data_IF_328455879799
#
_entry.id   IF_328455879799
#
_cell.length_a   1.000
_cell.length_b   1.000
_cell.length_c   1.000
_cell.angle_alpha   90.00
_cell.angle_beta   90.00
_cell.angle_gamma   90.00
#
_symmetry.space_group_name_H-M   'P 1'
#
loop_
_entity.id
_entity.type
_entity.pdbx_description
1 polymer ?
#
# COMPACT_ATOMS: atom_id res chain seq x y z
N UNK A 1 -18.54 -16.03 28.81
CA UNK A 1 -17.64 -16.09 27.71
C UNK A 1 -16.83 -15.19 27.77
N UNK A 2 -15.00 -15.51 26.90
CA UNK A 2 -14.35 -14.73 26.86
C UNK A 2 -14.34 -13.36 26.34
N UNK A 3 -13.93 -12.47 26.44
CA UNK A 3 -13.12 -11.34 25.70
C UNK A 3 -12.61 -11.44 25.08
N UNK A 4 -11.68 -12.06 23.77
CA UNK A 4 -10.20 -12.22 23.57
C UNK A 4 -9.74 -10.67 24.09
N UNK A 5 -8.77 -10.54 24.61
CA UNK A 5 -8.00 -9.36 25.16
C UNK A 5 -7.26 -8.68 23.62
N UNK A 6 -7.63 -8.29 23.05
CA UNK A 6 -6.92 -6.96 21.67
C UNK A 6 -5.89 -6.76 23.40
N UNK A 7 -4.84 -7.36 22.97
CA UNK A 7 -3.91 -6.91 23.93
C UNK A 7 -2.95 -5.57 22.75
N UNK A 8 -3.78 -4.25 22.99
CA UNK A 8 -2.71 -3.18 22.16
C UNK A 8 -1.70 -3.38 21.85
N UNK A 9 -0.80 -2.92 20.45
CA UNK A 9 0.34 -3.57 19.77
C UNK A 9 1.31 -2.72 20.64
N UNK A 10 1.03 -1.73 21.37
CA UNK A 10 2.18 -1.03 22.30
C UNK A 10 2.56 -1.83 23.45
N UNK A 11 1.48 -2.57 24.42
CA UNK A 11 1.57 -4.04 25.03
C UNK A 11 2.70 -4.87 24.20
N UNK A 12 2.90 -5.18 23.04
CA UNK A 12 3.83 -6.50 22.66
C UNK A 12 5.46 -5.17 22.74
N UNK A 13 5.38 -4.27 22.11
CA UNK A 13 6.85 -3.52 21.99
C UNK A 13 7.01 -3.43 23.52
N UNK A 14 6.38 -3.31 24.43
CA UNK A 14 7.12 -3.29 26.01
C UNK A 14 7.41 -4.22 26.61
N UNK A 15 7.18 -5.57 25.98
CA UNK A 15 8.11 -7.05 26.62
C UNK A 15 9.36 -6.85 26.24
N UNK A 16 10.06 -6.20 24.90
CA UNK A 16 11.01 -6.40 23.79
C UNK A 16 12.30 -5.92 25.50
N UNK A 17 13.55 -6.02 25.65
CA UNK A 17 14.21 -6.15 26.55
C UNK A 17 14.92 -4.50 26.10
N UNK A 18 15.03 -3.11 26.09
CA UNK A 18 15.49 -2.35 25.92
C UNK A 18 15.28 -1.36 24.69
N UNK A 19 15.66 -0.36 24.55
CA UNK A 19 15.39 0.57 23.31
C UNK A 19 15.32 0.23 21.64
N UNK A 20 17.12 -0.89 21.80
CA UNK A 20 17.77 -1.24 20.98
C UNK A 20 16.52 -2.15 20.38
N UNK A 21 16.02 -2.92 21.14
CA UNK A 21 15.41 -4.12 20.47
C UNK A 21 14.22 -3.74 20.08
N UNK A 22 13.30 -2.65 20.72
CA UNK A 22 12.24 -2.16 20.17
C UNK A 22 12.17 -1.02 18.90
N UNK A 23 13.51 -0.62 18.71
CA UNK A 23 13.67 -0.15 17.18
C UNK A 23 13.94 -1.01 15.95
N UNK A 24 14.58 -2.08 16.57
CA UNK A 24 15.04 -3.06 15.87
C UNK A 24 13.51 -3.85 15.39
N UNK A 25 12.66 -4.53 15.88
CA UNK A 25 11.07 -4.63 15.66
C UNK A 25 10.21 -4.02 15.32
N UNK A 26 9.92 -2.10 15.10
CA UNK A 26 9.81 -1.54 14.43
C UNK A 26 10.27 -1.17 12.98
N UNK A 27 11.63 -1.70 13.08
CA UNK A 27 12.22 -1.77 11.59
C UNK A 27 11.96 -2.88 11.02
N UNK A 28 11.65 -3.87 11.31
CA UNK A 28 11.39 -5.21 11.00
C UNK A 28 9.82 -5.03 10.38
N UNK A 29 8.78 -4.18 10.90
CA UNK A 29 7.30 -3.71 10.61
C UNK A 29 7.43 -2.56 9.30
N UNK A 30 8.09 -2.61 9.62
CA UNK A 30 8.36 -0.99 8.20
C UNK A 30 9.07 -1.57 7.06
N UNK A 31 9.84 -2.64 6.97
CA UNK A 31 10.37 -3.87 6.23
C UNK A 31 9.03 -4.37 5.90
N UNK A 32 8.49 -5.37 6.28
CA UNK A 32 7.88 -5.96 6.07
C UNK A 32 6.18 -5.15 5.34
N UNK A 33 5.83 -3.92 5.81
CA UNK A 33 4.72 -3.25 5.15
C UNK A 33 5.00 -2.73 3.98
N UNK A 34 6.84 -1.89 3.80
CA UNK A 34 7.26 -1.63 2.82
C UNK A 34 7.58 -2.48 1.46
N UNK A 35 7.79 -3.79 1.88
CA UNK A 35 7.48 -4.71 0.73
C UNK A 35 5.85 -5.17 0.23
N UNK A 36 5.12 -5.43 1.25
CA UNK A 36 3.55 -5.30 0.76
C UNK A 36 3.16 -4.38 0.25
N UNK A 37 3.06 -3.28 0.60
CA UNK A 37 3.27 -1.96 -0.03
C UNK A 37 3.98 -1.95 -1.71
N UNK A 38 5.03 -2.35 -1.76
CA UNK A 38 5.67 -2.44 -2.94
C UNK A 38 5.31 -3.58 -3.74
N UNK A 39 4.49 -4.54 -3.65
CA UNK A 39 3.61 -5.94 -4.05
C UNK A 39 2.36 -5.45 -4.85
N UNK A 40 1.42 -4.96 -3.81
CA UNK A 40 0.18 -4.23 -4.22
C UNK A 40 0.43 -3.34 -5.66
N UNK A 41 1.51 -2.43 -5.44
CA UNK A 41 2.09 -1.41 -6.23
C UNK A 41 2.34 -2.21 -7.96
N UNK A 42 2.63 -2.86 -8.04
CA UNK A 42 3.57 -3.82 -9.00
C UNK A 42 2.58 -4.42 -9.67
N UNK A 43 1.24 -5.13 -8.52
CA UNK A 43 0.27 -5.71 -9.33
C UNK A 43 -0.76 -4.91 -9.85
N UNK A 44 -0.96 -3.68 -9.41
CA UNK A 44 -1.29 -2.46 -10.33
C UNK A 44 -1.04 -2.37 -11.18
N UNK A 45 0.93 -1.71 -11.01
CA UNK A 45 1.18 -1.45 -12.35
C UNK A 45 1.08 -2.44 -13.40
N UNK A 46 1.16 -3.88 -13.37
CA UNK A 46 1.12 -4.71 -14.15
C UNK A 46 -0.41 -5.49 -14.68
N UNK A 47 -1.27 -5.19 -13.90
CA UNK A 47 -2.21 -6.47 -14.68
C UNK A 47 -3.26 -5.16 -14.58
N UNK A 48 -3.61 -4.02 -13.79
CA UNK A 48 -4.83 -2.89 -13.84
C UNK A 48 -4.26 -1.91 -14.88
N UNK A 49 -3.14 -1.32 -14.98
CA UNK A 49 -2.48 -0.28 -15.69
C UNK A 49 -2.83 0.58 -14.01
N UNK A 50 -1.74 1.65 -13.48
CA UNK A 50 -1.92 2.34 -12.85
C UNK A 50 -2.15 4.15 -13.19
N UNK A 51 -3.12 4.64 -12.72
CA UNK A 51 -3.22 5.84 -13.10
C UNK A 51 -2.94 6.86 -11.21
N UNK A 52 -1.39 6.68 -11.65
CA UNK A 52 -0.68 7.21 -10.69
C UNK A 52 -0.90 8.67 -10.64
N UNK A 53 -1.15 8.98 -9.76
CA UNK A 53 -1.21 10.95 -8.78
C UNK A 53 0.40 11.28 -8.76
N UNK A 54 1.24 10.38 -8.29
CA UNK A 54 2.32 11.31 -8.10
C UNK A 54 2.93 11.46 -9.11
N UNK A 55 3.60 12.33 -9.72
CA UNK A 55 4.48 12.81 -10.81
C UNK A 55 5.68 12.57 -10.62
N UNK A 56 6.51 12.26 -9.76
CA UNK A 56 7.93 10.95 -9.42
C UNK A 56 7.96 10.16 -9.67
N UNK A 57 6.92 9.04 -9.42
CA UNK A 57 6.71 7.63 -9.58
C UNK A 57 5.99 7.33 -11.26
N UNK A 58 5.49 8.47 -11.82
CA UNK A 58 4.78 9.05 -13.44
C UNK A 58 6.53 8.78 -14.17
N UNK A 59 7.09 9.86 -13.69
CA UNK A 59 8.42 10.05 -14.29
C UNK A 59 9.44 8.75 -14.11
N UNK A 60 9.73 7.79 -13.36
CA UNK A 60 10.24 6.98 -12.51
C UNK A 60 9.54 5.30 -13.98
N UNK A 61 8.36 5.18 -13.77
CA UNK A 61 7.73 4.43 -14.72
C UNK A 61 7.64 4.44 -16.37
N UNK A 62 8.30 6.04 -16.77
CA UNK A 62 8.40 6.14 -18.23
C UNK A 62 9.72 6.40 -18.46
N UNK A 63 10.67 6.28 -17.40
CA UNK A 63 12.09 6.03 -17.80
C UNK A 63 12.57 4.64 -17.68
N UNK A 64 12.08 4.06 -16.58
CA UNK A 64 12.73 2.82 -16.41
C UNK A 64 11.81 1.90 -16.41
N UNK A 65 10.51 1.69 -16.22
CA UNK A 65 9.34 0.71 -15.71
C UNK A 65 9.72 0.45 -14.71
N UNK A 66 8.65 -0.93 -14.45
CA UNK A 66 8.65 -1.31 -13.07
C UNK A 66 9.90 -1.80 -12.12
N UNK A 67 10.94 -2.32 -13.11
CA UNK A 67 12.02 -2.93 -12.39
C UNK A 67 12.83 -1.32 -11.58
N UNK A 68 12.69 0.13 -12.42
CA UNK A 68 13.46 0.90 -11.82
C UNK A 68 12.40 1.39 -10.70
N UNK A 69 11.61 1.99 -10.33
CA UNK A 69 10.06 1.61 -9.46
C UNK A 69 10.72 0.57 -7.85
N UNK A 70 10.89 -0.72 -8.47
CA UNK A 70 11.31 -1.38 -7.37
C UNK A 70 12.59 -0.82 -6.99
N UNK A 71 13.58 -0.94 -7.58
CA UNK A 71 15.09 -0.36 -6.93
C UNK A 71 15.26 1.06 -6.35
N UNK A 72 14.60 1.86 -6.90
CA UNK A 72 14.38 3.13 -5.96
C UNK A 72 13.75 2.86 -4.74
N UNK A 73 12.40 2.02 -4.59
CA UNK A 73 11.72 1.89 -3.45
C UNK A 73 12.71 1.15 -2.62
N UNK A 74 13.16 -0.05 -2.60
CA UNK A 74 14.00 -0.67 -1.69
C UNK A 74 15.40 -0.01 -2.05
N UNK A 75 16.17 0.95 -2.40
CA UNK A 75 16.96 1.94 -2.20
C UNK A 75 16.42 2.85 -0.97
N UNK A 76 15.58 3.29 -0.93
CA UNK A 76 14.66 4.09 0.26
C UNK A 76 14.64 3.75 1.07
N UNK A 77 13.82 3.01 1.10
CA UNK A 77 13.15 1.94 2.92
C UNK A 77 14.89 1.48 3.25
N UNK A 78 15.80 1.23 2.60
CA UNK A 78 17.20 0.07 2.95
C UNK A 78 17.84 1.81 3.66
N UNK A 79 17.86 2.73 2.95
CA UNK A 79 18.44 3.97 3.59
C UNK A 79 18.04 4.18 4.79
N UNK A 80 16.76 4.85 4.74
CA UNK A 80 15.89 4.67 5.91
C UNK A 80 15.68 4.28 7.25
N UNK A 81 15.82 2.68 6.67
CA UNK A 81 15.74 1.88 7.94
C UNK A 81 17.36 1.71 8.35
N UNK A 82 18.49 1.73 7.32
CA UNK A 82 19.61 1.65 7.44
C UNK A 82 19.96 2.89 8.74
N UNK A 83 20.02 4.35 8.75
CA UNK A 83 20.28 5.28 8.98
C UNK A 83 19.21 5.09 10.42
N UNK A 84 18.20 4.77 10.70
CA UNK A 84 17.73 4.53 12.18
C UNK A 84 18.12 3.17 12.49
N UNK A 85 18.56 1.76 12.12
CA UNK A 85 19.18 1.10 12.65
C UNK A 85 20.64 1.44 13.35
N UNK A 86 21.43 2.41 12.99
CA UNK A 86 22.40 2.74 13.02
C UNK A 86 21.95 3.78 14.22
N UNK A 87 21.17 4.79 14.34
CA UNK A 87 20.63 5.58 15.15
C UNK A 87 19.84 4.47 16.65
N UNK A 88 19.82 3.72 16.54
CA UNK A 88 18.40 2.95 17.46
C UNK A 88 18.84 3.20 18.87
N UNK A 89 20.24 3.52 19.47
CA UNK A 89 20.46 4.06 20.62
C UNK A 89 19.97 5.68 20.94
N UNK A 90 19.81 6.35 20.35
CA UNK A 90 19.06 7.59 20.60
C UNK A 90 17.32 7.56 21.01
N UNK A 91 17.19 8.43 21.77
CA UNK A 91 15.51 8.41 21.83
C UNK A 91 14.70 8.80 21.09
N UNK A 92 15.26 9.57 19.89
CA UNK A 92 14.31 10.23 18.65
C UNK A 92 14.16 8.83 18.30
N UNK A 93 15.23 7.70 17.29
CA UNK A 93 14.99 7.26 16.47
C UNK A 93 14.06 6.02 17.40
N UNK A 94 13.53 5.58 18.07
CA UNK A 94 12.36 5.20 18.42
C UNK A 94 10.94 5.84 18.28
N UNK A 95 10.81 7.31 18.28
CA UNK A 95 9.83 7.98 18.12
C UNK A 95 9.90 7.79 16.26
N UNK A 96 10.94 8.11 15.56
CA UNK A 96 10.80 7.90 14.19
C UNK A 96 10.45 7.21 13.59
N UNK A 97 11.01 5.96 14.10
CA UNK A 97 10.50 4.19 13.48
C UNK A 97 9.00 4.09 14.06
N UNK A 98 8.78 4.51 14.92
CA UNK A 98 7.17 4.33 15.58
C UNK A 98 6.40 5.20 14.82
N UNK A 99 6.58 6.44 14.45
CA UNK A 99 5.97 7.41 13.07
C UNK A 99 6.03 7.11 11.87
N UNK A 100 7.32 6.16 11.87
CA UNK A 100 7.14 5.25 10.40
C UNK A 100 6.61 4.23 10.20
N UNK A 101 6.56 3.57 11.28
CA UNK A 101 5.42 2.28 11.05
C UNK A 101 3.69 2.49 11.40
N UNK A 102 3.50 3.47 11.51
CA UNK A 102 1.88 4.44 11.86
C UNK A 102 1.60 4.64 10.52
N UNK A 103 2.23 5.62 9.71
CA UNK A 103 2.60 5.74 8.47
C UNK A 103 2.59 4.67 7.44
N UNK A 104 2.82 4.01 7.83
CA UNK A 104 2.82 2.78 6.70
C UNK A 104 1.32 2.00 7.03
N UNK A 105 1.11 1.44 8.34
CA UNK A 105 0.00 1.15 8.43
C UNK A 105 -1.47 1.65 8.26
N UNK A 106 -1.42 2.88 8.18
CA UNK A 106 -2.28 3.94 7.97
C UNK A 106 -2.92 3.84 6.17
N UNK A 107 -1.44 3.79 5.45
CA UNK A 107 -1.01 3.65 4.06
C UNK A 107 -1.71 2.01 3.31
N UNK A 108 -1.36 1.07 3.86
CA UNK A 108 -1.90 -0.62 3.74
C UNK A 108 -3.66 -0.43 4.13
N UNK A 109 -3.71 0.21 5.20
CA UNK A 109 -5.44 0.38 5.86
C UNK A 109 -5.89 1.02 4.02
N UNK A 110 -5.49 2.40 3.51
CA UNK A 110 -5.85 3.16 2.70
C UNK A 110 -5.91 2.95 1.01
N UNK A 111 -4.99 1.88 1.06
CA UNK A 111 -4.90 0.72 0.19
C UNK A 111 -5.82 -0.43 0.13
N UNK A 112 -6.10 -1.18 1.76
CA UNK A 112 -7.16 -1.63 1.29
C UNK A 112 -8.88 -1.14 1.26
N UNK A 113 -8.63 -0.07 1.28
CA UNK A 113 -9.64 0.99 0.86
C UNK A 113 -10.01 1.17 -0.48
N UNK A 114 -8.84 1.59 -0.91
CA UNK A 114 -8.99 1.60 -2.73
C UNK A 114 -9.48 0.45 -3.47
N UNK A 115 -8.58 -0.59 -3.26
CA UNK A 115 -9.14 -2.13 -3.39
C UNK A 115 -10.42 -2.63 -3.57
N UNK A 116 -11.28 -1.81 -2.61
CA UNK A 116 -12.75 -2.24 -2.30
C UNK A 116 -13.52 -1.85 -3.42
N UNK A 117 -12.86 -0.29 -3.55
CA UNK A 117 -13.82 0.86 -4.66
C UNK A 117 -13.22 0.06 -6.35
N UNK A 118 -12.17 -0.49 -6.15
CA UNK A 118 -11.94 -0.87 -7.42
C UNK A 118 -12.84 -2.07 -7.96
N UNK A 119 -12.46 -3.23 -6.79
CA UNK A 119 -13.48 -4.20 -6.96
C UNK A 119 -14.91 -4.09 -7.04
N UNK A 120 -15.57 -2.86 -6.42
CA UNK A 120 -16.89 -2.68 -6.48
C UNK A 120 -17.10 -2.30 -8.59
N UNK A 121 -16.14 -1.65 -8.62
CA UNK A 121 -16.34 -1.07 -10.13
C UNK A 121 -16.12 -1.76 -11.03
N UNK A 122 -14.85 -2.98 -11.00
CA UNK A 122 -15.02 -4.17 -11.94
C UNK A 122 -16.13 -5.28 -11.50
N UNK A 123 -16.58 -5.15 -10.99
CA UNK A 123 -18.10 -6.15 -10.72
C UNK A 123 -18.87 -5.65 -11.59
N UNK A 124 -19.41 -3.94 -11.50
CA UNK A 124 -20.07 -3.20 -12.07
C UNK A 124 -19.40 -2.93 -13.98
N UNK A 125 -18.35 -2.91 -14.31
CA UNK A 125 -18.12 -3.27 -15.44
C UNK A 125 -18.60 -4.46 -16.22
N UNK A 126 -18.12 -5.67 -15.23
CA UNK A 126 -18.66 -6.87 -15.46
C UNK A 126 -19.72 -7.38 -15.92
N UNK A 127 -20.82 -7.23 -14.75
CA UNK A 127 -22.04 -6.56 -15.22
C UNK A 127 -22.99 -6.25 -16.44
N UNK A 128 -22.45 -4.81 -16.91
CA UNK A 128 -22.33 -4.08 -17.39
C UNK A 128 -22.51 -5.00 -19.01
N UNK A 129 -20.79 -5.31 -18.78
CA UNK A 129 -21.14 -6.27 -20.05
C UNK A 129 -21.48 -7.56 -20.26
N UNK A 130 -22.07 -8.13 -19.43
CA UNK A 130 -22.92 -9.49 -19.29
C UNK A 130 -24.03 -9.14 -19.91
N UNK A 131 -24.64 -7.75 -19.55
CA UNK A 131 -25.62 -7.44 -19.99
C UNK A 131 -26.23 -6.76 -21.50
N UNK A 132 -24.47 -6.53 -21.92
CA UNK A 132 -24.14 -6.06 -22.70
C UNK A 132 -23.67 -6.65 -24.26
N UNK A 133 -23.47 -7.72 -23.77
CA UNK A 133 -23.68 -8.71 -24.87
C UNK A 133 -25.00 -9.47 -25.06
N UNK A 134 -25.98 -9.30 -24.39
CA UNK A 134 -27.48 -9.48 -24.36
C UNK A 134 -28.10 -8.55 -25.40
N UNK A 135 -27.56 -8.52 -26.55
CA UNK A 135 -28.22 -8.13 -27.63
C UNK A 135 -28.85 -6.30 -27.15
N UNK A 136 -28.11 -5.19 -27.61
CA UNK A 136 -28.72 -3.82 -27.49
C UNK A 136 -29.86 -3.35 -28.44
N UNK A 137 -31.11 -3.59 -27.87
CA UNK A 137 -32.10 -2.81 -29.02
C UNK A 137 -31.87 -1.50 -28.98
N UNK A 138 -31.48 -0.65 -29.53
CA UNK A 138 -31.60 0.51 -30.10
C UNK A 138 -32.89 1.01 -30.14
N UNK A 139 -33.65 1.41 -29.93
CA UNK A 139 -35.39 1.89 -30.09
C UNK A 139 -34.90 3.30 -30.96
N UNK A 140 -34.28 3.05 -32.15
CA UNK A 140 -34.73 3.82 -33.67
C UNK A 140 -35.56 4.84 -34.00
N UNK A 141 -36.25 4.79 -33.27
CA UNK A 141 -37.78 5.81 -33.47
C UNK A 141 -36.81 7.01 -33.77
N UNK A 142 -37.23 7.73 -34.78
CA UNK A 142 -37.05 9.32 -34.92
C UNK A 142 -38.20 9.56 -35.62
N UNK A 143 -38.99 9.74 -35.83
CA UNK A 143 -40.37 9.83 -36.41
C UNK A 143 -40.26 11.36 -36.72
N UNK A 144 -39.23 12.35 -37.50
CA UNK A 144 -39.37 13.70 -37.45
C UNK A 144 -39.22 14.11 -38.93
N UNK A 145 -39.87 14.82 -39.51
CA UNK A 145 -40.07 15.76 -40.55
C UNK A 145 -40.26 16.58 -40.27
#
# INVERSE_FOLDING_TARGET
MGVAALRSPCSALNRLPGRQARVAALLAVIVVLSLLDLLLTLIHVTEIGLIEDNPVARMVLATGGPRLLIAAKLASVGFCTGVLFWARRRAFAELAALFGAVVLIWLTVRWGSYMRVFADVSASMEELEHHGQGAWVTLAEVPGK
#
